data_IF_917959025044
#
_entry.id   IF_917959025044
#
_cell.length_a   1.000
_cell.length_b   1.000
_cell.length_c   1.000
_cell.angle_alpha   90.00
_cell.angle_beta   90.00
_cell.angle_gamma   90.00
#
_symmetry.space_group_name_H-M   'P 1'
#
loop_
_entity.id
_entity.type
_entity.pdbx_description
1 polymer ?
#
# COMPACT_ATOMS: atom_id res chain seq x y z
N UNK A 1 14.74 -14.92 -7.17
CA UNK A 1 16.23 -14.59 -7.17
C UNK A 1 16.12 -14.30 -8.50
N UNK A 2 17.17 -12.97 -8.40
CA UNK A 2 17.88 -12.41 -9.78
C UNK A 2 19.05 -13.38 -10.28
N UNK A 3 18.73 -13.53 -11.72
CA UNK A 3 19.46 -14.46 -12.42
C UNK A 3 20.91 -13.24 -12.77
N UNK A 4 21.21 -11.86 -12.08
CA UNK A 4 22.08 -10.95 -12.43
C UNK A 4 23.56 -11.44 -11.71
N UNK A 5 23.49 -11.01 -10.73
CA UNK A 5 24.63 -11.86 -9.69
C UNK A 5 25.21 -12.86 -10.28
N UNK A 6 24.95 -14.05 -11.14
CA UNK A 6 25.34 -15.09 -11.58
C UNK A 6 26.44 -14.44 -12.97
N UNK A 7 25.34 -13.65 -13.72
CA UNK A 7 26.06 -13.45 -14.62
C UNK A 7 27.35 -12.39 -14.83
N UNK A 8 26.93 -11.38 -13.60
CA UNK A 8 28.20 -10.68 -13.45
C UNK A 8 29.54 -11.40 -12.55
N UNK A 9 29.19 -12.24 -12.27
CA UNK A 9 30.43 -12.80 -10.93
C UNK A 9 31.60 -13.83 -12.48
N UNK A 10 31.50 -14.09 -13.55
CA UNK A 10 32.82 -14.45 -14.15
C UNK A 10 33.49 -13.19 -14.37
N UNK A 11 32.76 -12.01 -14.47
CA UNK A 11 33.93 -10.79 -15.13
C UNK A 11 34.07 -9.30 -13.93
N UNK A 12 33.89 -10.17 -12.46
CA UNK A 12 33.87 -9.36 -11.61
C UNK A 12 33.31 -7.73 -11.25
N UNK A 13 32.15 -7.74 -12.26
CA UNK A 13 31.34 -6.22 -12.06
C UNK A 13 30.52 -6.49 -10.75
N UNK A 14 30.61 -5.13 -10.90
CA UNK A 14 30.10 -4.49 -9.65
C UNK A 14 28.15 -4.46 -9.85
N UNK A 15 26.86 -5.44 -8.80
CA UNK A 15 25.89 -4.89 -9.50
C UNK A 15 25.63 -4.09 -8.23
N UNK A 16 24.41 -3.81 -8.47
CA UNK A 16 23.57 -2.62 -7.61
C UNK A 16 21.77 -3.38 -7.91
N UNK A 17 21.21 -3.50 -6.88
CA UNK A 17 20.33 -4.44 -6.94
C UNK A 17 19.11 -3.14 -6.40
N UNK A 18 18.04 -2.97 -7.19
CA UNK A 18 16.90 -2.75 -6.66
C UNK A 18 16.11 -3.65 -6.98
N UNK A 19 15.46 -3.47 -5.66
CA UNK A 19 14.15 -4.82 -5.28
C UNK A 19 13.45 -4.43 -4.90
N UNK A 20 11.99 -5.02 -4.80
CA UNK A 20 10.54 -4.77 -4.16
C UNK A 20 10.38 -5.38 -2.74
N UNK A 21 9.22 -5.01 -1.66
CA UNK A 21 9.25 -5.04 -0.52
C UNK A 21 7.68 -5.38 -0.10
N UNK A 22 7.40 -5.74 1.11
CA UNK A 22 6.12 -5.37 1.68
C UNK A 22 6.45 -4.86 2.79
N UNK A 23 6.90 -3.92 3.13
CA UNK A 23 7.16 -2.70 4.30
C UNK A 23 6.03 -2.78 5.26
N UNK A 24 6.13 -2.87 6.56
CA UNK A 24 5.53 -2.82 7.63
C UNK A 24 5.67 -1.07 8.40
N UNK A 25 4.41 -0.97 8.64
CA UNK A 25 3.68 0.15 9.34
C UNK A 25 3.13 0.07 10.84
N UNK A 26 3.87 0.04 11.72
CA UNK A 26 3.14 -0.54 13.03
C UNK A 26 3.17 1.06 14.01
N UNK A 27 1.42 0.69 14.58
CA UNK A 27 0.71 1.62 15.35
C UNK A 27 0.67 1.13 15.98
N UNK A 28 1.48 1.32 17.63
CA UNK A 28 0.92 1.21 18.63
C UNK A 28 -0.20 2.55 19.30
N UNK A 29 -0.69 1.71 20.89
CA UNK A 29 -1.45 2.98 21.23
C UNK A 29 -1.45 4.12 21.58
N UNK A 30 -0.04 3.99 22.49
CA UNK A 30 0.61 5.37 22.81
C UNK A 30 1.12 6.02 21.78
N UNK A 31 1.05 5.53 20.18
CA UNK A 31 1.12 6.63 19.29
C UNK A 31 0.18 8.10 18.87
N UNK A 32 0.47 8.86 18.71
CA UNK A 32 -0.31 10.32 18.55
C UNK A 32 -1.28 9.88 17.28
N UNK A 33 -2.55 9.44 17.13
CA UNK A 33 -3.01 8.71 16.05
C UNK A 33 -3.14 9.76 15.01
N UNK A 34 -3.64 10.94 15.08
CA UNK A 34 -4.02 11.84 13.97
C UNK A 34 -2.18 12.11 13.15
N UNK A 35 -1.39 12.16 14.09
CA UNK A 35 -0.01 11.76 13.25
C UNK A 35 0.49 10.27 12.39
N UNK A 36 0.24 9.51 13.23
CA UNK A 36 0.12 8.21 12.52
C UNK A 36 -0.69 8.05 11.27
N UNK A 37 -1.65 8.69 11.00
CA UNK A 37 -2.84 8.66 9.79
C UNK A 37 -2.35 9.35 8.79
N UNK A 38 -1.57 10.75 8.92
CA UNK A 38 -0.96 11.62 8.71
C UNK A 38 0.40 10.94 7.53
N UNK A 39 1.01 10.18 8.53
CA UNK A 39 2.24 9.94 8.11
C UNK A 39 2.22 8.48 7.70
N UNK A 40 1.05 7.96 7.80
CA UNK A 40 0.51 6.52 7.09
C UNK A 40 -0.08 6.47 6.02
N UNK A 41 -0.90 8.11 5.66
CA UNK A 41 -1.09 8.61 4.20
C UNK A 41 0.35 8.67 2.91
N UNK A 42 0.73 9.46 3.17
CA UNK A 42 2.47 9.70 3.00
C UNK A 42 3.08 8.38 2.83
N UNK A 43 3.15 7.84 3.69
CA UNK A 43 4.32 6.40 3.38
C UNK A 43 3.31 5.30 2.17
N UNK A 44 1.82 5.45 2.16
CA UNK A 44 1.14 4.22 1.31
C UNK A 44 1.46 4.48 -0.26
N UNK A 45 0.48 6.20 0.20
CA UNK A 45 -0.31 6.90 -1.06
C UNK A 45 0.90 7.71 -2.15
N UNK A 46 1.97 8.22 -1.34
CA UNK A 46 3.17 8.62 -1.71
C UNK A 46 3.49 8.27 -3.25
N UNK A 47 4.02 8.71 -4.42
CA UNK A 47 3.93 8.12 -5.68
C UNK A 47 2.75 7.33 -6.28
N UNK A 48 1.79 7.56 -5.80
CA UNK A 48 0.72 6.83 -6.24
C UNK A 48 1.13 5.43 -5.93
N UNK A 49 1.57 5.12 -4.68
CA UNK A 49 2.04 3.80 -3.97
C UNK A 49 3.33 2.82 -4.33
N UNK A 50 3.72 3.75 -6.01
CA UNK A 50 4.77 2.93 -6.74
C UNK A 50 6.43 3.08 -5.85
N UNK A 51 6.26 2.71 -4.67
CA UNK A 51 7.52 2.92 -4.16
C UNK A 51 8.04 1.63 -3.53
N UNK A 52 9.12 1.30 -3.81
CA UNK A 52 9.87 -0.33 -2.97
C UNK A 52 9.77 -0.23 -1.36
N UNK A 53 9.72 1.15 -0.98
CA UNK A 53 9.62 1.36 0.70
C UNK A 53 8.11 1.65 1.04
N UNK A 54 7.40 2.03 -0.14
CA UNK A 54 5.22 2.27 0.70
C UNK A 54 5.60 1.00 1.84
N UNK A 55 4.58 1.98 2.96
CA UNK A 55 4.74 0.94 3.90
C UNK A 55 3.13 0.54 3.96
N UNK A 56 2.80 -0.11 2.79
CA UNK A 56 1.42 -0.74 2.94
C UNK A 56 0.73 -1.82 3.12
N UNK A 57 1.51 -1.96 4.13
CA UNK A 57 1.04 -3.17 5.28
C UNK A 57 1.11 -2.15 6.70
N UNK A 58 0.23 -2.08 7.30
CA UNK A 58 -0.40 -0.97 7.88
C UNK A 58 -1.13 -2.21 9.47
N UNK A 59 0.14 -2.41 10.36
CA UNK A 59 -0.16 -3.19 11.66
C UNK A 59 -0.71 -2.21 12.84
N UNK A 60 -1.51 -2.32 13.48
CA UNK A 60 -2.56 -1.46 14.05
C UNK A 60 -2.90 -2.07 15.15
N UNK A 61 -2.64 -1.86 17.05
CA UNK A 61 -2.55 -2.39 17.89
C UNK A 61 -4.39 -2.44 18.16
N UNK A 62 -4.84 -3.43 18.73
CA UNK A 62 -6.18 -4.08 18.63
C UNK A 62 -7.00 -2.79 19.44
N UNK A 63 -6.45 -2.10 20.27
CA UNK A 63 -7.13 -1.11 21.14
C UNK A 63 -7.56 0.15 20.44
N UNK A 64 -6.62 0.25 19.45
CA UNK A 64 -7.13 1.48 18.45
C UNK A 64 -7.51 1.71 17.18
N UNK A 65 -7.61 0.44 16.72
CA UNK A 65 -7.70 -0.22 15.29
C UNK A 65 -8.81 0.76 14.65
N UNK A 66 -10.14 0.08 15.38
CA UNK A 66 -11.15 1.09 14.46
C UNK A 66 -11.29 2.69 14.23
N UNK A 67 -10.89 3.13 15.43
CA UNK A 67 -10.66 4.25 15.10
C UNK A 67 -9.85 4.65 14.39
N UNK A 68 -8.71 4.06 14.07
CA UNK A 68 -7.75 4.64 13.25
C UNK A 68 -7.85 4.01 11.55
N UNK A 69 -8.53 3.31 11.89
CA UNK A 69 -9.12 2.75 10.37
C UNK A 69 -10.15 3.51 9.82
N UNK A 70 -11.23 3.93 10.53
CA UNK A 70 -12.24 5.32 10.63
C UNK A 70 -11.63 6.27 9.88
N UNK A 71 -10.69 7.11 10.81
CA UNK A 71 -9.59 8.22 10.68
C UNK A 71 -8.50 7.95 9.04
N UNK A 72 -8.32 6.94 9.21
CA UNK A 72 -7.29 6.84 8.09
C UNK A 72 -8.21 6.78 6.79
N UNK A 73 -9.50 6.01 6.32
CA UNK A 73 -10.18 6.15 5.50
C UNK A 73 -10.77 7.36 5.32
N UNK A 74 -11.26 7.94 6.09
CA UNK A 74 -12.17 9.38 5.91
C UNK A 74 -10.90 10.31 5.42
N UNK A 75 -9.18 10.12 5.60
CA UNK A 75 -8.42 10.65 5.54
C UNK A 75 -8.23 10.58 3.93
N UNK A 76 -8.71 9.27 3.32
CA UNK A 76 -8.10 8.68 2.31
C UNK A 76 -9.18 9.42 0.97
N UNK A 77 -10.12 9.20 1.61
CA UNK A 77 -11.03 9.87 0.28
C UNK A 77 -10.96 11.33 0.39
N UNK A 78 -10.39 12.03 0.87
CA UNK A 78 -9.78 13.13 1.13
C UNK A 78 -8.71 13.67 -0.04
N UNK A 79 -8.01 12.77 -0.38
CA UNK A 79 -7.36 13.25 -1.23
C UNK A 79 -7.28 13.27 -2.49
N UNK A 80 -6.29 14.35 -3.34
CA UNK A 80 -6.86 15.03 -4.38
C UNK A 80 -6.35 13.92 -5.71
N UNK A 81 -7.07 12.82 -6.62
CA UNK A 81 -6.44 12.37 -7.41
C UNK A 81 -6.20 13.19 -8.51
N UNK A 82 -4.70 13.15 -9.12
CA UNK A 82 -5.26 14.50 -10.49
C UNK A 82 -3.92 14.52 -11.22
N UNK A 83 -4.01 15.58 -12.28
CA UNK A 83 -3.00 15.53 -12.98
C UNK A 83 -1.35 15.99 -12.40
N UNK A 84 -0.41 15.20 -12.36
CA UNK A 84 0.39 15.34 -11.86
C UNK A 84 1.54 17.11 -11.61
N UNK A 85 0.69 17.41 -13.08
CA UNK A 85 1.30 18.73 -12.82
C UNK A 85 0.54 20.08 -12.13
N UNK A 86 -0.60 19.45 -11.52
CA UNK A 86 -1.06 20.25 -10.59
C UNK A 86 -0.14 20.24 -9.46
N UNK A 87 -0.51 21.22 -8.71
CA UNK A 87 0.42 21.39 -7.49
C UNK A 87 -0.54 21.18 -6.34
N UNK A 88 -1.72 20.53 -6.67
CA UNK A 88 -3.18 20.17 -5.69
C UNK A 88 -3.12 18.77 -5.50
N UNK A 89 -2.47 18.24 -6.67
CA UNK A 89 -2.82 16.69 -6.77
C UNK A 89 -1.93 16.13 -6.03
N UNK A 90 -2.25 15.30 -4.81
CA UNK A 90 -1.60 14.37 -3.90
C UNK A 90 -1.48 12.99 -4.41
N UNK A 91 -2.52 12.36 -5.21
CA UNK A 91 -2.15 11.15 -5.97
C UNK A 91 -2.08 11.25 -7.31
N UNK A 92 -0.81 10.84 -8.13
CA UNK A 92 -1.31 11.00 -9.54
C UNK A 92 -1.45 9.67 -10.14
N UNK A 93 -1.27 9.71 -11.56
CA UNK A 93 -1.95 8.67 -12.40
C UNK A 93 -0.49 7.10 -11.89
N UNK A 94 -0.82 5.76 -12.28
CA UNK A 94 0.06 4.47 -11.86
C UNK A 94 1.19 4.90 -13.66
N UNK A 95 1.84 4.16 -13.68
CA UNK A 95 2.55 4.49 -14.38
C UNK A 95 2.30 4.15 -15.93
N UNK A 96 1.57 3.03 -16.31
CA UNK A 96 0.77 2.66 -17.36
C UNK A 96 -0.53 2.08 -17.28
N UNK A 97 -1.61 1.69 -17.87
CA UNK A 97 -3.09 1.03 -17.68
C UNK A 97 -2.70 -0.41 -17.58
N UNK A 98 -1.60 -1.14 -17.98
CA UNK A 98 -1.47 -2.68 -17.90
C UNK A 98 -1.01 -2.37 -15.91
N UNK A 99 -0.66 -1.46 -16.00
CA UNK A 99 -0.03 -1.74 -14.06
C UNK A 99 -1.53 -1.20 -13.76
N UNK A 100 -2.34 -0.54 -14.05
CA UNK A 100 -3.79 -0.34 -13.05
C UNK A 100 -4.01 -1.43 -13.15
N UNK A 101 -4.24 -2.39 -14.08
CA UNK A 101 -5.17 -3.36 -14.38
C UNK A 101 -4.37 -4.74 -13.10
N UNK A 102 -3.40 -4.66 -13.12
CA UNK A 102 -2.48 -5.39 -12.00
C UNK A 102 -3.13 -5.25 -10.95
N UNK A 103 -2.71 -3.48 -10.72
CA UNK A 103 -3.23 -3.00 -9.07
C UNK A 103 -4.93 -3.64 -8.99
N UNK A 104 -5.71 -3.36 -10.05
CA UNK A 104 -7.08 -3.54 -9.60
C UNK A 104 -7.44 -5.26 -9.65
N UNK A 105 -6.32 -6.06 -10.10
CA UNK A 105 -6.25 -7.62 -9.56
C UNK A 105 -6.16 -7.64 -8.63
N UNK A 106 -5.08 -7.21 -7.46
CA UNK A 106 -4.78 -7.06 -6.02
C UNK A 106 -6.20 -6.61 -5.26
N UNK A 107 -7.13 -5.44 -5.76
CA UNK A 107 -8.07 -4.90 -5.05
C UNK A 107 -9.35 -6.48 -5.42
N UNK A 108 -9.48 -6.50 -6.43
CA UNK A 108 -10.19 -7.79 -6.54
C UNK A 108 -9.88 -9.00 -5.24
N UNK A 109 -8.31 -9.54 -5.57
CA UNK A 109 -8.16 -10.59 -4.80
C UNK A 109 -8.57 -10.08 -3.46
N UNK A 110 -8.03 -9.25 -2.72
CA UNK A 110 -8.05 -8.66 -1.23
C UNK A 110 -9.70 -8.99 -0.97
N UNK A 111 -11.37 -8.05 -2.00
CA UNK A 111 -12.09 -9.06 -1.63
C UNK A 111 -12.61 -10.29 -1.53
N UNK A 112 -12.15 -11.13 -3.06
CA UNK A 112 -12.29 -12.29 -3.20
C UNK A 112 -11.48 -13.43 -1.73
N UNK A 113 -10.55 -12.84 -1.36
CA UNK A 113 -10.31 -13.39 -0.13
C UNK A 113 -10.75 -12.96 1.33
N UNK A 114 -11.55 -12.15 1.04
CA UNK A 114 -12.61 -11.79 2.61
C UNK A 114 -12.27 -10.91 3.02
N UNK A 115 -11.00 -9.63 2.54
CA UNK A 115 -10.60 -8.31 3.26
C UNK A 115 -12.07 -7.25 2.73
N UNK A 116 -12.15 -6.43 4.35
CA UNK A 116 -13.34 -5.35 3.45
C UNK A 116 -13.03 -4.39 2.89
N UNK A 117 -13.14 -3.99 1.90
CA UNK A 117 -12.89 -2.47 1.47
C UNK A 117 -12.95 -1.28 1.84
N UNK A 118 -12.81 -0.57 2.40
CA UNK A 118 -13.25 0.04 3.22
C UNK A 118 -13.37 1.26 2.70
N UNK A 119 -12.71 2.00 1.30
CA UNK A 119 -13.21 3.30 0.17
C UNK A 119 -11.99 2.82 -0.74
N UNK A 120 -12.08 3.57 -1.82
CA UNK A 120 -11.45 3.30 -3.07
C UNK A 120 -11.48 1.83 -4.16
N UNK A 121 -10.55 2.45 -5.24
CA UNK A 121 -10.38 0.84 -5.35
C UNK A 121 -10.83 1.05 -6.98
N UNK A 122 -11.46 1.83 -7.36
CA UNK A 122 -12.19 1.91 -8.32
C UNK A 122 -11.45 2.82 -9.97
N UNK A 123 -11.34 2.69 -10.67
CA UNK A 123 -11.02 3.53 -11.41
C UNK A 123 -11.68 4.37 -11.77
N UNK A 124 -11.31 5.59 -12.28
CA UNK A 124 -12.32 7.04 -12.53
C UNK A 124 -12.79 6.35 -13.84
N UNK A 125 -14.48 6.42 -13.68
CA UNK A 125 -15.68 5.78 -15.01
C UNK A 125 -15.55 7.20 -15.92
N UNK A 126 -15.27 8.17 -15.56
CA UNK A 126 -15.98 9.89 -16.59
C UNK A 126 -14.92 10.37 -16.67
N UNK A 127 -14.76 11.64 -17.17
CA UNK A 127 -14.19 12.82 -16.82
C UNK A 127 -12.47 12.30 -17.40
N UNK A 128 -11.80 14.12 -17.66
CA UNK A 128 -10.12 13.67 -18.33
C UNK A 128 -9.51 12.39 -17.30
N UNK A 129 -9.44 11.76 -16.25
CA UNK A 129 -9.37 10.86 -15.49
C UNK A 129 -9.48 9.50 -15.79
N UNK A 130 -10.63 9.45 -16.56
CA UNK A 130 -10.72 8.29 -17.14
C UNK A 130 -10.19 7.04 -18.09
N UNK A 131 -9.03 8.57 -19.08
CA UNK A 131 -8.38 8.62 -19.97
C UNK A 131 -7.42 8.01 -19.89
N UNK A 132 -6.62 8.11 -18.38
CA UNK A 132 -4.80 8.08 -17.71
C UNK A 132 -5.14 6.55 -17.36
N UNK A 133 -4.38 6.70 -16.46
CA UNK A 133 -3.53 4.85 -15.62
C UNK A 133 -4.18 5.16 -14.13
N UNK A 134 -5.59 6.19 -13.95
CA UNK A 134 -5.93 6.64 -12.09
C UNK A 134 -6.48 5.70 -11.53
N UNK A 135 -5.81 5.52 -10.45
CA UNK A 135 -6.82 4.16 -9.52
C UNK A 135 -7.28 5.44 -7.75
N UNK A 136 -8.30 5.42 -7.64
CA UNK A 136 -8.34 5.56 -5.97
C UNK A 136 -7.71 5.02 -4.97
N UNK A 137 -6.95 5.29 -4.42
CA UNK A 137 -6.26 4.94 -3.13
C UNK A 137 -7.54 4.40 -2.31
N UNK A 138 -6.88 2.61 -2.12
CA UNK A 138 -7.87 1.57 -1.40
C UNK A 138 -7.47 1.97 -0.19
N UNK A 139 -7.97 1.35 0.94
CA UNK A 139 -7.92 0.82 1.94
C UNK A 139 -8.78 -0.41 2.04
N UNK A 140 -7.78 -1.28 2.71
CA UNK A 140 -8.66 -3.18 3.30
C UNK A 140 -8.65 -3.08 4.79
N UNK A 141 -9.44 -3.27 5.49
CA UNK A 141 -9.55 -3.97 6.73
C UNK A 141 -9.91 -5.37 7.05
N UNK A 142 -9.63 -6.17 8.21
CA UNK A 142 -9.62 -7.62 8.19
C UNK A 142 -9.17 -8.04 7.21
N UNK A 143 -7.97 -7.90 7.32
CA UNK A 143 -6.76 -8.37 6.32
C UNK A 143 -6.12 -9.70 7.35
N UNK A 144 -6.56 -11.04 6.87
CA UNK A 144 -5.27 -11.85 7.20
C UNK A 144 -4.15 -11.99 6.77
N UNK A 145 -3.19 -12.09 7.41
CA UNK A 145 -1.68 -12.09 7.10
C UNK A 145 -1.14 -13.37 5.60
N UNK A 146 -1.93 -14.31 5.92
CA UNK A 146 -1.98 -15.52 4.65
C UNK A 146 -2.39 -14.42 3.10
N UNK A 147 -3.21 -13.23 3.25
CA UNK A 147 -4.00 -12.63 2.09
C UNK A 147 -3.01 -12.21 1.26
N UNK A 148 -3.10 -12.75 -0.23
CA UNK A 148 -2.29 -11.62 -1.29
C UNK A 148 -1.54 -10.37 -0.74
N UNK A 149 -2.78 -9.53 -0.46
CA UNK A 149 -3.03 -8.02 -0.57
C UNK A 149 -1.54 -7.76 0.92
N UNK A 150 -1.38 -8.96 1.71
CA UNK A 150 -1.00 -8.29 2.63
C UNK A 150 0.71 -9.09 2.58
N UNK A 151 0.81 -10.24 1.91
CA UNK A 151 2.17 -10.68 1.42
C UNK A 151 2.89 -10.17 -0.07
N UNK A 152 2.15 -9.86 -0.86
CA UNK A 152 2.45 -9.69 -2.21
C UNK A 152 3.06 -7.77 -1.95
N UNK A 153 3.57 -7.57 -2.99
CA UNK A 153 3.87 -6.57 -3.82
C UNK A 153 3.32 -5.70 -4.58
N UNK A 154 2.40 -4.85 -4.63
CA UNK A 154 0.93 -4.33 -5.33
C UNK A 154 1.82 -3.02 -6.37
N UNK A 155 2.53 -2.39 -5.36
CA UNK A 155 3.18 -1.41 -6.38
C UNK A 155 2.19 -0.35 -6.98
N UNK A 156 1.35 0.41 -6.15
CA UNK A 156 0.30 0.74 -6.14
C UNK A 156 -0.57 1.21 -4.65
N UNK A 157 -1.51 2.24 -5.34
CA UNK A 157 -2.15 2.86 -3.93
C UNK A 157 -3.04 1.98 -3.27
N UNK A 158 -2.49 0.92 -2.47
CA UNK A 158 -3.42 0.07 -2.07
C UNK A 158 -2.81 -0.10 -0.59
N UNK A 159 -4.17 -0.09 0.70
CA UNK A 159 -3.73 -0.06 2.30
C UNK A 159 -4.06 -1.13 2.48
N UNK A 160 -3.45 -2.51 3.07
CA UNK A 160 -4.04 -3.63 3.57
C UNK A 160 -3.43 -3.09 5.35
N UNK A 161 -4.74 -3.01 6.09
CA UNK A 161 -4.90 -3.04 7.54
C UNK A 161 -5.22 -4.13 8.44
N UNK A 162 -4.05 -4.58 9.43
CA UNK A 162 -4.07 -5.75 9.96
C UNK A 162 -3.91 -5.34 11.33
N UNK A 163 -4.77 -5.93 12.76
CA UNK A 163 -4.79 -5.96 13.88
C UNK A 163 -3.36 -6.57 14.92
N UNK A 164 -2.85 -6.46 15.82
CA UNK A 164 -2.27 -6.50 16.58
C UNK A 164 -2.70 -6.80 17.76
N UNK A 165 -2.12 -7.55 18.87
CA UNK A 165 -2.51 -7.78 19.64
C UNK A 165 -1.57 -6.97 21.36
N UNK A 166 -0.16 -7.19 21.05
CA UNK A 166 0.84 -6.83 21.77
C UNK A 166 2.24 -6.90 20.73
N UNK A 167 3.02 -5.92 21.22
CA UNK A 167 4.43 -6.25 20.61
C UNK A 167 4.90 -7.56 19.91
N UNK A 168 5.09 -8.42 21.16
CA UNK A 168 5.58 -9.72 20.21
C UNK A 168 4.93 -10.40 19.27
N UNK A 169 3.46 -10.47 18.90
CA UNK A 169 2.01 -10.57 17.77
C UNK A 169 2.64 -9.58 16.62
N UNK A 170 3.05 -8.21 17.00
CA UNK A 170 3.73 -7.74 16.22
C UNK A 170 4.86 -7.40 15.18
N UNK A 171 5.70 -8.36 15.86
CA UNK A 171 7.22 -8.30 15.64
C UNK A 171 7.23 -9.33 14.84
N UNK A 172 6.33 -10.60 15.44
CA UNK A 172 5.97 -11.76 14.02
C UNK A 172 5.32 -11.51 13.29
N UNK A 173 4.54 -10.53 12.98
CA UNK A 173 3.38 -10.24 11.83
C UNK A 173 4.44 -9.36 10.70
N UNK A 174 5.20 -8.39 11.27
CA UNK A 174 6.22 -7.54 10.56
C UNK A 174 7.24 -8.51 9.91
N UNK A 175 7.47 -9.64 10.54
CA UNK A 175 9.00 -10.51 10.27
C UNK A 175 8.26 -11.45 9.30
N UNK A 176 6.61 -11.61 9.07
CA UNK A 176 6.21 -12.50 8.02
C UNK A 176 6.00 -12.23 7.05
N UNK A 177 6.98 -11.79 6.02
CA UNK A 177 6.80 -11.48 4.84
C UNK A 177 8.03 -12.78 4.00
N UNK A 178 7.96 -12.28 2.62
CA UNK A 178 9.10 -13.30 1.73
C UNK A 178 10.27 -12.15 1.26
#
# INVERSE_FOLDING_TARGET
>A
RSALPRLAAPDIRRVSLELGGKSANLVFADAGLDACVEKSLLSVFGNAGQDCCARSRILVEESIHDAFVERFAAATRRLRVGDPLDPATQVASLISRAHRERVQGYVEAGRSEGARLVCGGDAPASGPLARGAYLMPAVFDGVAPAMRIAREEIFGPVAAVLPFRDEAHAIELANDSI
#
